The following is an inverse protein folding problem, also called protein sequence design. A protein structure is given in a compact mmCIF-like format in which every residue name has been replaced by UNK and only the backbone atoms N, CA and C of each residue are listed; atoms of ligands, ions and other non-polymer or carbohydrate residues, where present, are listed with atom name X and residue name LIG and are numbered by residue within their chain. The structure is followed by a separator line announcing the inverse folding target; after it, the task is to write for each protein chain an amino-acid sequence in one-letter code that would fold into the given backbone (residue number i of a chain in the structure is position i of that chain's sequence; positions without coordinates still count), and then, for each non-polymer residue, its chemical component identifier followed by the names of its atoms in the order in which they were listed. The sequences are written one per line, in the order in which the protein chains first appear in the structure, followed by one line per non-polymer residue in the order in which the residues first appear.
data_IF_501819876715
#
_entry.id   IF_501819876715
#
_cell.length_a   1.000
_cell.length_b   1.000
_cell.length_c   1.000
_cell.angle_alpha   90.00
_cell.angle_beta   90.00
_cell.angle_gamma   90.00
#
_symmetry.space_group_name_H-M   'P 1'
#
loop_
_entity.id
_entity.type
_entity.pdbx_description
1 polymer ?
#
# COMPACT_ATOMS: atom_id res chain seq x y z
N UNK A 1 -8.83 0.77 11.23
CA UNK A 1 -8.24 2.56 11.02
C UNK A 1 -7.22 1.94 10.26
N UNK A 2 -7.20 3.23 9.29
CA UNK A 2 -6.43 3.42 7.74
C UNK A 2 -4.81 2.93 8.26
N UNK A 3 -4.14 2.46 7.25
CA UNK A 3 -2.45 2.45 7.12
C UNK A 3 -1.63 3.16 7.12
N UNK A 4 -2.75 4.73 7.06
CA UNK A 4 -2.37 6.35 7.33
C UNK A 4 -2.80 7.19 8.26
N UNK A 5 -2.23 8.22 8.20
CA UNK A 5 -2.58 9.26 9.27
C UNK A 5 -3.18 10.31 8.13
N UNK A 6 -4.54 11.10 8.30
CA UNK A 6 -4.77 11.73 8.19
C UNK A 6 -4.54 13.50 8.71
N UNK A 7 -3.84 14.14 7.63
CA UNK A 7 -3.15 15.55 8.05
C UNK A 7 -3.18 15.91 7.13
N UNK A 8 -4.76 16.68 6.88
CA UNK A 8 -4.75 17.44 5.38
C UNK A 8 -3.99 19.09 5.12
N UNK A 9 -3.91 19.01 4.10
CA UNK A 9 -3.17 20.62 4.16
C UNK A 9 -4.36 21.82 4.08
N UNK A 10 -4.03 22.91 4.29
CA UNK A 10 -5.00 23.58 4.04
C UNK A 10 -5.55 23.93 2.42
N UNK A 11 -6.26 24.27 2.19
CA UNK A 11 -7.01 24.46 0.40
C UNK A 11 -6.58 25.77 0.28
N UNK A 12 -6.18 25.91 -0.93
CA UNK A 12 -5.19 26.85 -1.78
C UNK A 12 -5.25 26.53 -3.37
N UNK A 13 -4.31 27.32 -4.32
CA UNK A 13 -4.46 27.25 -5.53
C UNK A 13 -3.16 25.94 -5.80
N UNK A 14 -2.06 26.44 -4.82
CA UNK A 14 -1.09 26.27 -5.59
C UNK A 14 -0.47 24.64 -5.06
N UNK A 15 -1.01 23.92 -3.68
CA UNK A 15 -1.21 22.33 -3.60
C UNK A 15 -2.51 21.61 -3.11
N UNK A 16 -3.36 22.71 -3.33
CA UNK A 16 -4.83 21.75 -2.61
C UNK A 16 -5.95 22.49 -3.21
N UNK A 17 -6.12 22.48 -4.86
CA UNK A 17 -7.23 22.91 -5.21
C UNK A 17 -8.18 22.98 -4.62
N UNK A 18 -8.45 21.79 -4.01
CA UNK A 18 -10.36 21.60 -3.54
C UNK A 18 -11.34 21.05 -4.60
N UNK A 19 -10.88 20.90 -5.94
CA UNK A 19 -11.23 19.95 -6.93
C UNK A 19 -11.54 18.91 -6.50
N UNK A 20 -12.64 18.58 -7.03
CA UNK A 20 -13.11 17.01 -6.94
C UNK A 20 -12.53 16.26 -7.95
N UNK A 21 -11.60 15.02 -7.78
CA UNK A 21 -11.28 13.79 -8.71
C UNK A 21 -12.41 13.43 -9.58
N UNK A 22 -12.39 12.56 -11.02
CA UNK A 22 -13.35 12.70 -12.00
C UNK A 22 -13.59 11.00 -11.75
N UNK A 23 -13.06 10.47 -10.60
CA UNK A 23 -12.97 8.82 -10.38
C UNK A 23 -11.36 8.26 -10.20
N UNK A 24 -11.05 7.18 -9.84
CA UNK A 24 -10.14 6.82 -9.72
C UNK A 24 -9.82 5.70 -10.86
N UNK A 25 -8.68 5.97 -11.45
CA UNK A 25 -8.48 4.77 -12.54
C UNK A 25 -7.08 4.28 -11.94
N UNK A 26 -6.05 4.76 -11.73
CA UNK A 26 -4.61 4.30 -11.49
C UNK A 26 -4.18 4.75 -10.13
N UNK A 27 -3.27 3.79 -9.54
CA UNK A 27 -2.33 4.73 -8.51
C UNK A 27 -0.85 5.06 -9.24
N UNK A 28 -0.61 6.03 -8.82
CA UNK A 28 0.54 6.91 -9.13
C UNK A 28 1.45 6.35 -8.18
N UNK A 29 2.97 5.85 -8.56
CA UNK A 29 4.29 6.07 -7.46
C UNK A 29 5.19 7.17 -8.13
N UNK A 30 5.24 7.32 -6.95
CA UNK A 30 6.81 8.39 -7.32
C UNK A 30 7.19 8.59 -6.02
N UNK A 31 8.78 8.94 -6.28
CA UNK A 31 9.37 9.45 -4.70
C UNK A 31 10.36 10.95 -4.90
N UNK A 32 10.07 11.26 -3.62
CA UNK A 32 10.31 13.16 -3.13
C UNK A 32 11.36 13.53 -3.96
N UNK A 33 12.70 12.65 -4.54
CA UNK A 33 13.58 12.91 -4.75
C UNK A 33 14.48 14.14 -3.69
N UNK A 34 14.49 13.76 -2.65
CA UNK A 34 14.84 14.87 -1.46
C UNK A 34 14.94 14.31 -0.28
N UNK A 35 16.43 13.96 -0.38
CA UNK A 35 17.46 12.93 0.47
C UNK A 35 16.62 13.36 2.36
N UNK A 36 16.77 12.47 2.52
CA UNK A 36 16.24 12.62 4.65
C UNK A 36 15.29 13.43 4.57
N UNK A 37 14.13 13.80 3.73
CA UNK A 37 12.98 14.18 4.36
C UNK A 37 12.23 13.55 4.73
N UNK A 38 11.42 13.16 5.87
CA UNK A 38 10.28 12.44 5.63
C UNK A 38 9.00 13.13 5.54
N UNK A 39 7.72 12.47 5.46
CA UNK A 39 6.39 12.13 5.23
C UNK A 39 6.30 13.96 6.22
N UNK A 40 6.36 13.76 7.46
CA UNK A 40 5.97 14.96 7.96
C UNK A 40 7.02 16.63 7.58
N UNK A 41 7.84 16.06 6.79
CA UNK A 41 8.65 17.27 6.40
C UNK A 41 7.91 17.78 4.95
N UNK A 42 7.05 17.24 4.02
CA UNK A 42 6.59 17.04 2.72
C UNK A 42 5.31 17.33 2.88
N UNK A 43 4.41 17.34 4.51
CA UNK A 43 3.14 17.67 4.90
C UNK A 43 3.61 19.66 5.24
N UNK A 44 4.57 19.46 5.41
CA UNK A 44 4.88 21.04 6.12
C UNK A 44 5.03 22.16 4.58
N UNK A 45 5.95 20.96 4.16
CA UNK A 45 6.30 22.06 2.73
C UNK A 45 5.01 22.34 2.41
N UNK A 46 4.18 21.07 1.70
CA UNK A 46 3.22 21.37 1.06
C UNK A 46 1.90 22.44 1.55
N UNK A 47 2.04 22.44 2.62
CA UNK A 47 1.09 23.45 3.47
C UNK A 47 1.59 24.62 3.95
N UNK A 48 3.08 25.31 3.44
CA UNK A 48 3.24 26.11 3.61
C UNK A 48 4.70 26.92 2.50
N UNK A 49 5.11 26.16 2.62
CA UNK A 49 6.87 26.71 1.26
C UNK A 49 6.42 26.83 0.15
N UNK A 50 5.61 25.61 -0.25
CA UNK A 50 5.42 25.49 -1.92
C UNK A 50 4.08 26.77 -1.94
N UNK A 51 3.36 27.32 -1.20
CA UNK A 51 2.18 28.33 -1.22
C UNK A 51 2.93 29.60 -1.56
N UNK A 52 4.09 29.80 -0.75
CA UNK A 52 4.81 31.13 -0.67
C UNK A 52 5.79 31.69 -1.98
N UNK A 53 6.30 30.11 -2.65
CA UNK A 53 6.58 29.73 -3.70
C UNK A 53 5.70 30.15 -5.29
N UNK A 54 4.62 30.35 -4.27
CA UNK A 54 3.11 30.23 -5.59
C UNK A 54 3.59 28.90 -6.80
N UNK A 55 4.25 27.92 -6.49
CA UNK A 55 4.40 26.61 -7.52
C UNK A 55 3.77 25.52 -6.94
N UNK A 56 2.75 24.75 -8.36
CA UNK A 56 2.01 24.07 -8.28
C UNK A 56 2.95 22.46 -8.62
N UNK A 57 2.07 21.73 -7.24
CA UNK A 57 2.54 20.54 -7.06
C UNK A 57 1.85 19.98 -5.70
N UNK A 58 1.77 18.34 -6.22
CA UNK A 58 1.46 17.79 -4.95
C UNK A 58 1.25 16.56 -4.80
N UNK A 59 1.19 15.96 -3.77
CA UNK A 59 0.65 13.96 -3.73
C UNK A 59 -0.08 14.01 -2.95
N UNK A 60 -1.19 12.94 -2.95
CA UNK A 60 -1.75 12.73 -1.84
C UNK A 60 -1.48 11.91 -0.80
N UNK A 61 -0.35 10.79 -0.79
CA UNK A 61 -0.08 10.18 0.47
C UNK A 61 1.19 10.23 0.45
N UNK A 62 2.24 10.65 1.70
CA UNK A 62 3.68 10.57 1.73
C UNK A 62 3.74 9.52 2.51
N UNK A 63 5.00 8.57 2.25
CA UNK A 63 5.26 7.58 2.83
C UNK A 63 6.70 7.49 3.41
N UNK A 64 7.37 7.48 4.88
CA UNK A 64 8.92 7.03 4.94
C UNK A 64 8.40 5.78 5.99
N UNK A 65 9.73 5.71 6.53
CA UNK A 65 10.26 4.40 7.39
C UNK A 65 9.43 4.16 8.47
N UNK A 66 8.82 5.46 9.02
CA UNK A 66 8.43 5.44 10.54
C UNK A 66 6.69 5.87 10.06
N UNK A 67 6.53 6.13 9.41
CA UNK A 67 4.57 6.83 9.12
C UNK A 67 4.95 6.61 7.41
N UNK A 68 2.89 6.99 7.26
CA UNK A 68 2.28 7.39 5.83
C UNK A 68 1.25 8.10 6.42
N UNK A 69 1.38 9.57 5.86
CA UNK A 69 0.10 10.70 5.85
C UNK A 69 -0.33 11.18 4.63
N UNK A 70 -1.50 10.97 4.66
CA UNK A 70 -2.30 11.43 3.69
C UNK A 70 -2.56 12.94 4.57
N UNK A 71 -2.51 13.79 3.27
CA UNK A 71 -2.18 15.56 3.13
C UNK A 71 -3.33 16.04 1.88
N UNK A 72 -4.04 15.09 1.00
CA UNK A 72 -5.30 15.50 0.58
C UNK A 72 -6.18 14.64 0.70
N UNK A 73 -7.66 14.75 0.62
CA UNK A 73 -8.80 13.93 0.53
C UNK A 73 -8.45 13.05 -0.94
N UNK A 74 -9.28 11.73 -0.68
CA UNK A 74 -8.66 10.69 -1.57
C UNK A 74 -10.11 11.36 -2.47
N UNK A 75 -11.06 12.31 -2.62
CA UNK A 75 -11.77 12.17 -3.26
C UNK A 75 -11.37 13.88 -4.11
N UNK A 76 -10.51 14.84 -4.03
CA UNK A 76 -9.82 15.70 -4.23
C UNK A 76 -8.95 15.37 -4.98
N UNK A 77 -8.20 16.77 -6.24
CA UNK A 77 -6.94 16.29 -7.09
C UNK A 77 -6.01 17.06 -6.44
N UNK A 78 -5.01 15.97 -6.65
CA UNK A 78 -3.28 16.47 -6.56
C UNK A 78 -2.82 16.61 -7.75
N UNK A 79 -1.95 17.90 -7.51
CA UNK A 79 -1.35 17.82 -9.10
C UNK A 79 0.63 17.21 -8.69
N UNK A 80 0.23 15.86 -9.52
CA UNK A 80 1.44 15.07 -9.48
C UNK A 80 1.66 14.19 -10.69
N UNK A 81 1.21 14.27 -11.39
CA UNK A 81 1.18 13.29 -12.70
C UNK A 81 1.16 14.03 -13.97
N UNK A 82 0.30 15.09 -14.55
CA UNK A 82 0.15 16.20 -15.93
C UNK A 82 1.55 17.11 -15.92
N UNK A 83 2.26 16.50 -16.93
CA UNK A 83 3.13 17.99 -16.77
C UNK A 83 2.99 18.55 -18.36
N UNK A 84 1.59 18.67 -19.03
CA UNK A 84 0.98 18.88 -20.43
C UNK A 84 1.23 17.88 -21.25
N UNK A 85 2.40 16.59 -21.76
CA UNK A 85 2.18 15.78 -22.40
C UNK A 85 1.84 14.25 -21.76
N UNK A 86 0.69 13.15 -22.66
CA UNK A 86 0.64 12.39 -22.69
C UNK A 86 1.39 11.74 -23.37
N UNK A 87 2.34 10.89 -22.43
CA UNK A 87 3.40 9.69 -23.69
C UNK A 87 3.13 8.19 -23.00
N UNK A 88 2.30 7.89 -22.25
CA UNK A 88 1.82 6.55 -21.96
C UNK A 88 0.49 6.89 -21.00
N UNK A 89 -0.29 5.50 -21.13
CA UNK A 89 -1.72 5.34 -20.30
C UNK A 89 -2.86 6.00 -20.72
N UNK A 90 -3.31 5.98 -21.77
CA UNK A 90 -4.29 6.78 -22.39
C UNK A 90 -5.84 6.83 -21.68
N UNK A 91 -5.49 6.03 -20.70
CA UNK A 91 -7.00 6.10 -19.48
C UNK A 91 -7.10 7.04 -18.75
N UNK A 92 -5.84 7.86 -18.69
CA UNK A 92 -5.84 8.82 -17.74
C UNK A 92 -5.59 10.72 -18.41
N UNK A 93 -6.06 10.08 -19.90
CA UNK A 93 -6.66 11.28 -20.74
C UNK A 93 -7.28 12.06 -20.33
N UNK A 94 -7.58 13.53 -20.48
CA UNK A 94 -6.55 14.45 -20.71
C UNK A 94 -5.92 14.71 -19.58
N UNK A 95 -6.27 14.65 -18.39
CA UNK A 95 -6.15 14.70 -16.90
C UNK A 95 -5.13 13.83 -15.96
N UNK A 96 -4.53 13.49 -15.97
CA UNK A 96 -3.73 11.94 -14.99
C UNK A 96 -4.04 12.71 -13.59
N UNK A 97 -4.17 14.09 -13.46
CA UNK A 97 -4.45 14.27 -11.57
C UNK A 97 -6.06 14.36 -11.68
N UNK A 98 -6.76 14.09 -12.64
CA UNK A 98 -8.61 14.06 -12.24
C UNK A 98 -8.58 12.79 -11.87
N UNK A 99 -8.02 11.79 -12.39
CA UNK A 99 -8.36 10.16 -12.29
C UNK A 99 -7.61 9.71 -11.81
N UNK A 100 -6.62 10.22 -10.90
CA UNK A 100 -5.62 9.24 -10.33
C UNK A 100 -5.33 9.46 -8.80
N UNK A 101 -4.43 8.51 -7.95
CA UNK A 101 -4.05 8.73 -6.50
C UNK A 101 -2.27 8.99 -6.74
N UNK A 102 -1.77 9.99 -6.39
CA UNK A 102 -0.40 10.27 -6.25
C UNK A 102 0.05 9.55 -4.52
N UNK A 103 1.00 8.72 -4.68
CA UNK A 103 2.04 7.88 -3.75
C UNK A 103 3.55 8.80 -3.95
N UNK A 104 4.06 8.78 -2.71
CA UNK A 104 5.42 9.18 -2.96
C UNK A 104 6.51 8.61 -1.81
N UNK A 105 7.17 8.10 -2.30
CA UNK A 105 8.11 7.51 -1.29
C UNK A 105 9.46 8.37 -1.00
N UNK A 106 9.42 8.36 0.22
CA UNK A 106 10.65 9.65 0.98
C UNK A 106 11.66 8.44 0.80
N UNK A 107 12.68 9.17 0.49
CA UNK A 107 14.03 8.69 0.56
C UNK A 107 15.12 9.11 1.94
N UNK A 108 16.17 8.28 1.87
CA UNK A 108 17.10 8.37 2.66
C UNK A 108 18.43 9.56 1.78
N UNK A 109 19.23 9.63 3.49
CA UNK A 109 19.77 11.13 2.86
C UNK A 109 20.83 10.44 2.00
N UNK A 110 21.11 9.15 1.40
CA UNK A 110 21.85 8.15 0.33
C UNK A 110 20.93 8.26 -0.70
N UNK A 111 19.77 8.73 -0.74
CA UNK A 111 18.81 8.63 -1.93
C UNK A 111 18.43 7.33 -2.19
N UNK A 112 18.49 6.16 -1.18
CA UNK A 112 17.82 5.10 -1.11
C UNK A 112 16.75 5.25 -0.36
N UNK A 113 15.76 4.25 -1.03
CA UNK A 113 14.27 3.69 -0.02
C UNK A 113 14.76 2.80 1.07
N UNK A 114 14.16 3.04 2.35
CA UNK A 114 14.77 2.16 3.62
C UNK A 114 13.31 1.21 2.78
N UNK A 115 13.70 -0.25 3.83
CA UNK A 115 12.82 -1.48 3.68
C UNK A 115 11.62 -1.29 4.41
N UNK A 116 11.55 -0.35 5.15
CA UNK A 116 10.39 -0.22 5.72
C UNK A 116 8.93 1.33 5.11
N UNK A 117 9.85 2.05 4.63
CA UNK A 117 9.47 3.04 3.54
C UNK A 117 8.90 1.76 2.16
N UNK A 118 9.71 0.84 1.86
CA UNK A 118 8.70 0.13 0.70
C UNK A 118 7.62 -0.77 1.00
N UNK A 119 8.35 -1.31 2.60
CA UNK A 119 6.59 -2.47 2.74
C UNK A 119 5.40 -1.70 3.29
N UNK A 120 5.21 -0.38 4.34
CA UNK A 120 4.26 0.29 4.16
C UNK A 120 4.23 1.54 3.11
N UNK A 121 4.54 1.19 2.30
CA UNK A 121 3.72 1.92 1.00
C UNK A 121 3.18 0.46 0.15
N UNK A 122 3.63 -0.59 -0.14
CA UNK A 122 3.26 -1.46 -0.02
C UNK A 122 1.55 -1.54 0.35
N UNK A 123 1.46 -1.69 1.76
CA UNK A 123 0.01 -1.58 2.24
C UNK A 123 -1.07 -0.29 2.17
N UNK A 124 0.04 0.98 2.24
CA UNK A 124 -1.19 2.11 1.12
C UNK A 124 -1.38 1.31 0.22
N UNK A 125 -0.96 0.77 -0.82
CA UNK A 125 -1.16 0.32 -1.83
C UNK A 125 -2.46 -1.01 -1.74
N UNK A 126 -2.07 -1.71 -1.49
CA UNK A 126 -3.46 -2.81 -1.05
C UNK A 126 -4.44 -1.88 -0.46
N UNK A 127 -4.30 -1.17 0.79
CA UNK A 127 -5.73 -0.30 0.99
C UNK A 127 -6.14 0.60 -0.12
N UNK A 128 -5.58 1.02 -1.03
CA UNK A 128 -6.00 2.01 -1.95
C UNK A 128 -6.39 1.14 -3.07
N UNK A 129 -6.07 -0.19 -3.60
CA UNK A 129 -6.42 -1.32 -4.73
C UNK A 129 -7.83 -1.47 -4.01
N UNK A 130 -7.96 -1.70 -2.93
CA UNK A 130 -9.14 -1.97 -2.14
C UNK A 130 -10.34 -0.94 -2.12
N UNK A 131 -9.80 -0.07 -1.60
CA UNK A 131 -10.99 1.21 -1.75
C UNK A 131 -11.57 1.85 -3.05
N UNK A 132 -10.16 1.39 -4.32
CA UNK A 132 -11.12 2.07 -5.29
C UNK A 132 -11.28 0.63 -6.49
N UNK A 133 -11.17 -0.73 -6.18
CA UNK A 133 -11.91 -1.55 -6.85
C UNK A 133 -10.33 -1.85 -7.86
N UNK A 134 -9.16 -1.71 -7.64
CA UNK A 134 -8.27 -1.69 -8.72
C UNK A 134 -7.27 -2.82 -8.54
N UNK A 135 -6.80 -3.24 -9.84
CA UNK A 135 -6.07 -4.43 -10.29
C UNK A 135 -4.40 -3.80 -9.88
N UNK A 136 -3.28 -4.23 -8.90
CA UNK A 136 -2.12 -3.84 -8.42
C UNK A 136 -0.96 -4.10 -9.98
N UNK A 137 -1.52 -4.72 -10.43
CA UNK A 137 -0.63 -5.03 -11.78
C UNK A 137 -0.85 -4.15 -13.21
N UNK A 138 -2.04 -4.32 -13.06
CA UNK A 138 -2.75 -3.26 -14.39
C UNK A 138 -2.83 -1.68 -14.14
N UNK A 139 -3.25 -1.21 -12.70
CA UNK A 139 -3.71 0.28 -12.19
C UNK A 139 -2.69 0.81 -11.21
N UNK A 140 -1.42 0.26 -11.18
CA UNK A 140 -0.14 0.67 -10.28
C UNK A 140 0.83 0.85 -11.90
N UNK A 141 0.89 2.56 -11.87
CA UNK A 141 1.79 2.90 -12.88
C UNK A 141 3.30 3.71 -11.87
N UNK A 142 3.86 3.84 -12.56
CA UNK A 142 4.91 5.31 -12.32
C UNK A 142 4.67 6.32 -12.88
N UNK A 143 5.13 7.82 -12.04
CA UNK A 143 4.45 8.70 -13.44
C UNK A 143 5.52 8.86 -14.32
N UNK A 144 6.78 7.76 -14.33
CA UNK A 144 7.44 8.12 -15.82
C UNK A 144 6.27 7.01 -16.83
N UNK A 145 5.36 5.83 -16.86
CA UNK A 145 4.75 5.15 -17.47
C UNK A 145 3.43 6.34 -18.26
N UNK A 146 3.34 7.46 -17.10
CA UNK A 146 2.02 8.56 -18.14
C UNK A 146 3.08 9.51 -18.98
N UNK A 147 4.04 10.39 -18.56
CA UNK A 147 4.26 11.14 -18.54
C UNK A 147 6.40 11.06 -19.55
N UNK A 148 7.09 9.72 -18.90
CA UNK A 148 7.96 9.50 -19.36
C UNK A 148 9.17 10.58 -18.26
N UNK A 149 7.99 11.21 -17.28
CA UNK A 149 9.46 12.00 -16.32
C UNK A 149 10.44 10.57 -15.59
N UNK A 150 11.72 10.91 -15.62
CA UNK A 150 12.21 9.79 -14.46
C UNK A 150 11.92 9.71 -13.11
N UNK A 151 10.48 9.21 -13.16
CA UNK A 151 9.99 8.83 -11.70
C UNK A 151 8.89 7.74 -11.48
N UNK A 152 9.42 7.02 -10.65
CA UNK A 152 10.29 7.15 -9.45
C UNK A 152 11.90 6.61 -10.01
N UNK A 153 12.91 7.18 -9.91
CA UNK A 153 14.15 7.04 -10.76
C UNK A 153 14.73 6.07 -10.37
N UNK A 154 15.31 5.13 -9.17
CA UNK A 154 15.52 4.44 -8.57
C UNK A 154 14.88 2.79 -9.41
N UNK A 155 13.41 2.70 -9.24
CA UNK A 155 12.78 1.69 -10.13
C UNK A 155 12.34 2.23 -11.93
N UNK A 156 13.02 3.16 -12.37
CA UNK A 156 12.97 3.41 -13.47
C UNK A 156 14.00 2.88 -14.05
N UNK A 157 15.34 3.28 -13.47
CA UNK A 157 16.48 2.44 -13.66
C UNK A 157 16.48 0.88 -13.16
N UNK A 158 15.64 0.39 -12.17
CA UNK A 158 15.30 -0.72 -12.18
C UNK A 158 14.20 -1.35 -12.50
N UNK A 159 13.49 -1.59 -13.16
CA UNK A 159 12.11 -1.94 -13.48
C UNK A 159 11.47 -3.32 -12.86
N UNK A 160 12.74 -4.25 -12.26
CA UNK A 160 12.29 -5.67 -12.22
C UNK A 160 11.84 -5.19 -10.78
N UNK A 161 12.50 -3.84 -9.98
CA UNK A 161 12.03 -4.14 -8.55
C UNK A 161 10.61 -3.10 -8.77
N UNK A 162 10.57 -2.26 -9.82
CA UNK A 162 8.96 -1.82 -9.67
C UNK A 162 7.88 -3.17 -10.18
N UNK A 163 8.44 -3.94 -10.73
CA UNK A 163 7.11 -5.35 -10.71
C UNK A 163 7.45 -6.15 -9.73
N UNK A 164 8.09 -6.21 -9.06
CA UNK A 164 8.25 -6.97 -7.78
C UNK A 164 7.33 -6.48 -6.63
N UNK A 165 7.53 -5.15 -6.64
CA UNK A 165 6.27 -4.21 -5.81
C UNK A 165 5.23 -4.59 -6.01
N UNK A 166 4.57 -4.40 -7.68
CA UNK A 166 3.23 -4.62 -8.05
C UNK A 166 2.48 -6.04 -7.17
N UNK A 167 3.37 -7.02 -7.83
CA UNK A 167 3.65 -9.04 -7.52
C UNK A 167 3.40 -8.79 -5.75
N UNK A 168 3.80 -8.23 -5.37
CA UNK A 168 3.90 -8.30 -3.68
C UNK A 168 2.84 -7.54 -3.28
N UNK A 169 2.26 -6.25 -3.71
CA UNK A 169 1.05 -5.51 -3.36
C UNK A 169 -0.52 -6.55 -3.87
N UNK A 170 -0.30 -7.26 -5.34
CA UNK A 170 -0.98 -8.13 -5.75
C UNK A 170 -0.74 -9.15 -4.66
N UNK A 171 0.06 -9.78 -3.87
CA UNK A 171 -0.30 -10.76 -2.93
C UNK A 171 -0.47 -10.47 -1.20
N UNK A 172 -0.25 -9.52 -0.87
CA UNK A 172 -0.87 -9.07 0.51
C UNK A 172 -2.26 -8.42 0.29
N UNK A 173 -2.88 -8.01 -0.83
CA UNK A 173 -4.23 -8.01 -1.36
C UNK A 173 -5.09 -9.32 -1.34
N UNK A 174 -4.49 -10.40 -2.13
CA UNK A 174 -4.79 -11.66 -1.75
C UNK A 174 -4.07 -12.55 -1.15
N UNK A 175 -3.71 -12.64 0.40
CA UNK A 175 -2.90 -13.43 0.89
C UNK A 175 -3.67 -14.90 0.81
N UNK A 176 -2.47 -16.01 0.11
CA UNK A 176 -2.83 -17.44 0.65
C UNK A 176 -3.89 -17.57 0.80
N UNK A 177 -4.91 -17.90 0.74
CA UNK A 177 -6.30 -18.71 1.66
C UNK A 177 -5.17 -20.01 2.20
N UNK A 178 -4.88 -19.63 3.70
CA UNK A 178 -4.43 -20.95 4.30
C UNK A 178 -4.88 -21.87 3.84
N UNK A 179 -4.28 -22.87 4.00
CA UNK A 179 -4.76 -24.33 3.27
C UNK A 179 -5.42 -24.68 5.25
N UNK A 180 -6.92 -24.73 4.99
CA UNK A 180 -7.33 -24.91 6.16
C UNK A 180 -7.55 -26.96 5.69
N UNK A 181 -6.64 -27.76 6.49
CA UNK A 181 -7.29 -29.22 6.81
C UNK A 181 -7.44 -29.35 8.57
N UNK A 182 -8.34 -30.41 8.36
CA UNK A 182 -9.17 -31.22 9.32
C UNK A 182 -8.65 -32.49 9.63
N UNK A 183 -8.46 -32.82 10.84
CA UNK A 183 -8.37 -34.10 11.52
C UNK A 183 -9.77 -34.33 12.20
N UNK A 184 -10.08 -35.37 11.91
CA UNK A 184 -11.48 -36.49 12.75
C UNK A 184 -10.72 -36.91 14.06
N UNK A 185 -11.11 -36.68 14.72
CA UNK A 185 -10.99 -37.65 16.14
C UNK A 185 -11.29 -38.93 16.09
N UNK A 186 -10.10 -40.15 16.21
CA UNK A 186 -10.05 -41.42 16.85
C UNK A 186 -10.85 -41.53 17.67
N UNK A 187 -11.08 -42.74 18.33
CA UNK A 187 -10.69 -43.74 19.41
C UNK A 187 -9.78 -43.28 19.55
N UNK A 188 -9.32 -43.41 21.30
CA UNK A 188 -7.86 -42.97 21.74
C UNK A 188 -7.01 -42.09 21.12
N UNK A 189 -7.61 -41.35 20.04
CA UNK A 189 -6.82 -39.93 20.39
C UNK A 189 -6.37 -39.05 21.41
N UNK A 190 -5.75 -38.24 21.46
CA UNK A 190 -5.46 -36.84 22.18
C UNK A 190 -4.86 -36.07 21.68
N UNK A 191 -5.48 -34.38 21.95
CA UNK A 191 -4.82 -33.84 21.38
C UNK A 191 -3.40 -33.31 20.91
N UNK A 192 -2.38 -34.08 21.47
CA UNK A 192 -1.35 -33.83 21.83
C UNK A 192 -0.59 -34.72 20.82
N UNK A 193 -0.98 -36.09 20.65
CA UNK A 193 -1.12 -37.36 19.48
C UNK A 193 -1.68 -36.69 18.33
N UNK A 194 -2.57 -35.68 18.22
CA UNK A 194 -2.94 -35.51 17.15
C UNK A 194 -2.01 -34.16 16.21
N UNK A 195 -1.65 -33.15 17.14
CA UNK A 195 -0.47 -32.54 17.20
C UNK A 195 0.92 -32.94 16.47
N UNK A 196 1.58 -34.05 17.57
CA UNK A 196 2.45 -34.55 16.72
C UNK A 196 2.73 -34.99 15.54
N UNK A 197 1.45 -35.83 15.27
CA UNK A 197 1.13 -36.54 14.02
C UNK A 197 0.89 -35.37 13.04
N UNK A 198 0.66 -34.56 13.11
CA UNK A 198 0.67 -32.95 12.03
C UNK A 198 1.33 -32.21 12.25
N UNK A 199 2.40 -32.06 13.06
CA UNK A 199 4.10 -31.35 13.38
C UNK A 199 3.14 -29.88 13.76
N UNK A 200 2.60 -30.04 14.69
CA UNK A 200 2.15 -28.82 14.94
C UNK A 200 2.09 -28.93 16.85
N UNK A 201 2.04 -27.92 17.36
CA UNK A 201 1.46 -27.90 18.99
C UNK A 201 0.02 -28.12 19.39
N UNK A 202 0.18 -28.75 20.65
CA UNK A 202 -1.33 -28.41 21.08
C UNK A 202 -1.46 -26.80 21.42
N UNK A 203 -0.73 -25.72 21.68
CA UNK A 203 -1.28 -24.50 22.12
C UNK A 203 -1.66 -24.27 20.44
N UNK A 204 -0.92 -24.52 19.28
CA UNK A 204 -1.40 -24.30 18.42
C UNK A 204 -3.14 -24.61 17.81
N UNK A 205 -3.21 -26.09 17.85
CA UNK A 205 -4.24 -27.01 18.08
C UNK A 205 -5.67 -26.02 18.67
N UNK A 206 -5.18 -25.57 20.13
CA UNK A 206 -6.21 -25.15 20.81
C UNK A 206 -6.41 -23.51 20.62
N UNK A 207 -5.72 -22.83 19.86
CA UNK A 207 -6.03 -21.61 19.42
C UNK A 207 -6.68 -21.19 18.02
N UNK A 208 -6.19 -22.70 17.20
CA UNK A 208 -6.95 -22.58 15.82
C UNK A 208 -8.96 -23.21 15.85
N UNK A 209 -9.12 -24.14 17.01
CA UNK A 209 -10.30 -24.42 17.44
C UNK A 209 -11.50 -23.61 18.31
N UNK A 210 -10.66 -23.11 19.06
CA UNK A 210 -10.80 -22.48 19.98
C UNK A 210 -11.55 -23.20 21.62
N UNK A 211 -10.31 -24.43 21.50
CA UNK A 211 -10.09 -25.48 22.04
C UNK A 211 -9.95 -25.29 23.87
N UNK A 212 -10.54 -25.38 24.93
CA UNK A 212 -10.12 -24.10 26.00
C UNK A 212 -9.39 -25.47 27.20
N UNK A 213 -10.07 -26.80 27.08
CA UNK A 213 -9.47 -27.78 27.58
C UNK A 213 -8.55 -28.76 26.67
N UNK A 214 -7.17 -28.89 26.87
CA UNK A 214 -6.72 -30.18 25.74
C UNK A 214 -7.10 -31.46 26.32
N UNK A 215 -7.19 -32.05 26.95
CA UNK A 215 -7.37 -33.13 27.37
C UNK A 215 -9.12 -33.62 27.01
N UNK A 216 -10.03 -32.18 26.97
CA UNK A 216 -11.14 -32.67 26.30
C UNK A 216 -11.27 -32.45 24.77
N UNK A 217 -11.03 -34.08 24.09
CA UNK A 217 -11.20 -34.06 22.43
C UNK A 217 -12.75 -34.91 22.54
N UNK A 218 -13.01 -35.26 21.90
CA UNK A 218 -14.79 -36.14 21.61
C UNK A 218 -13.75 -36.90 20.36
N UNK A 219 -14.70 -38.47 20.31
CA UNK A 219 -14.20 -38.87 19.18
C UNK A 219 -15.65 -38.29 17.53
N UNK A 220 -14.84 -38.27 16.26
CA UNK A 220 -15.90 -37.33 15.26
C UNK A 220 -15.47 -35.98 15.13
N UNK A 221 -15.33 -35.49 16.43
CA UNK A 221 -14.76 -34.25 16.27
C UNK A 221 -13.77 -33.49 15.16
N UNK A 222 -14.45 -32.89 14.52
CA UNK A 222 -13.51 -32.20 13.39
C UNK A 222 -12.32 -31.12 14.08
N UNK A 223 -11.11 -31.59 13.93
CA UNK A 223 -9.92 -30.89 14.35
C UNK A 223 -9.64 -29.87 13.18
N UNK A 224 -9.37 -28.35 13.41
CA UNK A 224 -8.54 -27.72 12.20
C UNK A 224 -7.26 -27.77 12.64
N UNK A 225 -6.28 -28.75 11.91
CA UNK A 225 -4.67 -29.19 11.96
C UNK A 225 -3.84 -27.92 11.40
N UNK A 226 -4.23 -26.87 9.78
CA UNK A 226 -3.59 -26.01 9.75
C UNK A 226 -4.82 -24.75 9.16
#
# INVERSE_FOLDING_TARGET
MSVWTEKLIRVNNYSRPGLKLKGVKKLVLHWTANPGASAANHFTYFDRTIIQAQRYASAHIFVDKNEAINIIPLDEVAYHANDGTYRGVPELKPNANFLSIGVEMCVEKDGTFHPDTISRTEDVFVELCKTFKLDPIKDIVRHYDITHKNCPAPWVKDSKAFEDFKQRVKAKMSPPKANVSYYTVKPGDTLSGIAAKNKTTVATLQKLNNIKNPNIIRVGQKIRIK
#
